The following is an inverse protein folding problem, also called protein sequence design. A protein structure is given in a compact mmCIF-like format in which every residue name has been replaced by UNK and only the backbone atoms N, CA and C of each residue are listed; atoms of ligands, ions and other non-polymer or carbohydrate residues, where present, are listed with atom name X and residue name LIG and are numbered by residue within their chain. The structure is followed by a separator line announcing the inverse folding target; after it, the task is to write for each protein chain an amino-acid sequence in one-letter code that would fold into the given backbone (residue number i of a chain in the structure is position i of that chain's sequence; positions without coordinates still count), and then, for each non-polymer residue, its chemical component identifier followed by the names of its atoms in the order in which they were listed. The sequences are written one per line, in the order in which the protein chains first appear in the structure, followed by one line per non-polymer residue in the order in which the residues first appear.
data_IF_278484735296
#
_entry.id   IF_278484735296
#
_cell.length_a   1.000
_cell.length_b   1.000
_cell.length_c   1.000
_cell.angle_alpha   90.00
_cell.angle_beta   90.00
_cell.angle_gamma   90.00
#
_symmetry.space_group_name_H-M   'P 1'
#
loop_
_entity.id
_entity.type
_entity.pdbx_description
1 polymer ?
#
# COMPACT_ATOMS: atom_id res chain seq x y z
N UNK A 1 30.36 -6.48 -41.82
CA UNK A 1 29.81 -7.57 -41.12
C UNK A 1 29.56 -6.90 -39.50
N UNK A 2 28.43 -6.32 -39.98
CA UNK A 2 27.70 -5.34 -38.59
C UNK A 2 27.19 -5.89 -37.55
N UNK A 3 27.13 -6.42 -36.22
CA UNK A 3 26.57 -7.26 -35.39
C UNK A 3 25.89 -5.59 -34.63
N UNK A 4 25.14 -5.37 -34.45
CA UNK A 4 24.51 -4.57 -33.25
C UNK A 4 23.78 -5.30 -32.70
N UNK A 5 24.51 -5.23 -31.27
CA UNK A 5 23.64 -6.56 -30.23
C UNK A 5 22.99 -5.71 -29.60
N UNK A 6 21.52 -5.72 -30.05
CA UNK A 6 20.34 -4.60 -29.13
C UNK A 6 20.45 -4.83 -28.18
N UNK A 7 21.05 -4.74 -26.47
CA UNK A 7 20.49 -4.70 -25.08
C UNK A 7 18.99 -4.73 -25.18
N UNK A 8 18.09 -6.06 -25.40
CA UNK A 8 16.78 -6.21 -25.05
C UNK A 8 16.01 -5.90 -23.73
N UNK A 9 15.52 -4.37 -23.16
CA UNK A 9 15.40 -4.18 -21.88
C UNK A 9 14.59 -5.37 -21.42
N UNK A 10 14.64 -5.81 -20.46
CA UNK A 10 13.96 -6.93 -19.76
C UNK A 10 12.05 -6.17 -19.76
N UNK A 11 11.42 -6.88 -20.39
CA UNK A 11 9.71 -6.74 -20.58
C UNK A 11 9.12 -6.66 -19.22
N UNK A 12 8.64 -5.20 -18.63
CA UNK A 12 8.11 -5.76 -17.23
C UNK A 12 7.17 -6.06 -17.36
N UNK A 13 6.37 -7.15 -16.66
CA UNK A 13 5.67 -8.32 -16.56
C UNK A 13 4.42 -6.96 -16.41
N UNK A 14 3.32 -6.89 -16.92
CA UNK A 14 2.15 -5.79 -16.43
C UNK A 14 1.65 -6.25 -15.33
N UNK A 15 1.76 -5.81 -14.58
CA UNK A 15 1.39 -6.39 -13.05
C UNK A 15 0.07 -5.78 -12.97
N UNK A 16 -1.02 -7.14 -12.72
CA UNK A 16 -2.63 -6.68 -12.58
C UNK A 16 -3.02 -7.61 -11.24
N UNK A 17 -3.91 -6.64 -10.42
CA UNK A 17 -3.93 -7.42 -9.20
C UNK A 17 -4.71 -5.78 -8.43
N UNK A 18 -4.71 -5.66 -6.69
CA UNK A 18 -4.70 -4.76 -6.27
C UNK A 18 -4.82 -4.84 -4.73
N UNK A 19 -4.69 -3.77 -3.92
CA UNK A 19 -5.17 -3.92 -2.56
C UNK A 19 -6.47 -3.43 -2.00
N UNK A 20 -7.04 -4.43 -0.79
CA UNK A 20 -7.87 -3.62 -0.44
C UNK A 20 -7.50 -3.31 1.31
N UNK A 21 -7.81 -2.67 1.86
CA UNK A 21 -8.15 -1.97 2.81
C UNK A 21 -8.64 -0.72 3.31
N UNK A 22 -8.75 -0.65 4.57
CA UNK A 22 -9.45 -0.15 5.96
C UNK A 22 -9.18 0.72 6.27
N UNK A 23 -7.78 0.94 6.25
CA UNK A 23 -6.99 1.97 7.16
C UNK A 23 -7.15 1.66 8.59
N UNK A 24 -8.21 2.43 9.49
CA UNK A 24 -8.24 1.55 10.76
C UNK A 24 -9.92 1.63 10.90
N UNK A 25 -10.95 0.92 11.06
CA UNK A 25 -12.37 1.35 10.99
C UNK A 25 -12.46 2.45 12.06
N UNK A 26 -11.82 2.64 13.29
CA UNK A 26 -11.88 3.75 14.47
C UNK A 26 -11.94 5.15 13.91
N UNK A 27 -10.33 5.11 13.28
CA UNK A 27 -10.27 6.65 11.93
C UNK A 27 -11.03 7.23 11.22
N UNK A 28 -11.35 6.04 10.48
CA UNK A 28 -12.44 6.22 9.33
C UNK A 28 -14.05 6.53 9.97
N UNK A 29 -14.09 5.91 11.53
CA UNK A 29 -15.31 6.13 11.92
C UNK A 29 -15.31 7.69 12.79
N UNK A 30 -14.33 8.19 13.26
CA UNK A 30 -13.95 9.33 13.61
C UNK A 30 -13.51 10.36 12.77
N UNK A 31 -13.46 10.53 11.78
CA UNK A 31 -13.24 11.38 10.39
C UNK A 31 -14.65 11.80 9.87
N UNK A 32 -15.51 10.44 9.92
CA UNK A 32 -16.87 10.72 9.17
C UNK A 32 -17.77 11.19 10.21
N UNK A 33 -17.85 11.23 11.53
CA UNK A 33 -18.32 11.68 12.57
C UNK A 33 -18.08 13.18 12.49
N UNK A 34 -16.79 13.95 12.28
CA UNK A 34 -16.48 15.33 12.26
C UNK A 34 -17.59 15.88 11.14
N UNK A 35 -17.99 17.19 11.76
CA UNK A 35 -18.65 18.30 10.95
C UNK A 35 -17.61 18.81 10.03
N UNK A 36 -17.09 18.43 9.89
CA UNK A 36 -16.08 19.27 8.61
C UNK A 36 -15.26 18.05 8.04
N UNK A 37 -15.03 16.68 8.47
CA UNK A 37 -14.59 15.58 8.27
C UNK A 37 -14.79 15.08 6.65
N UNK A 38 -13.69 14.93 5.54
CA UNK A 38 -13.55 14.89 4.32
C UNK A 38 -12.72 13.75 4.29
N UNK A 39 -12.96 12.65 3.29
CA UNK A 39 -11.75 11.71 3.01
C UNK A 39 -12.20 11.99 0.98
N UNK A 40 -10.91 12.89 0.63
CA UNK A 40 -11.00 12.90 -0.65
C UNK A 40 -9.91 11.26 -1.23
N UNK A 41 -10.66 10.86 -2.54
CA UNK A 41 -10.29 9.32 -2.73
C UNK A 41 -9.56 10.16 -4.08
N UNK A 42 -8.62 8.85 -4.30
CA UNK A 42 -8.02 9.60 -6.18
C UNK A 42 -9.36 8.63 -6.98
N UNK A 43 -9.40 9.26 -8.17
CA UNK A 43 -10.37 8.15 -8.73
C UNK A 43 -10.30 6.80 -9.42
N UNK A 44 -9.03 6.56 -9.45
CA UNK A 44 -8.41 5.21 -9.49
C UNK A 44 -8.70 4.07 -8.61
N UNK A 45 -8.90 4.96 -7.29
CA UNK A 45 -9.33 4.11 -6.17
C UNK A 45 -10.95 3.34 -5.93
N UNK A 46 -10.97 2.25 -6.40
CA UNK A 46 -12.63 1.50 -5.92
C UNK A 46 -13.25 1.75 -4.39
N UNK A 47 -14.13 1.89 -4.71
CA UNK A 47 -14.77 1.66 -3.18
C UNK A 47 -15.58 0.39 -3.48
N UNK A 48 -14.96 -0.57 -2.72
CA UNK A 48 -15.87 -1.94 -2.60
C UNK A 48 -16.85 -1.98 -0.91
N UNK A 49 -16.95 -0.78 -0.28
CA UNK A 49 -18.22 -1.03 0.84
C UNK A 49 -17.57 -1.40 2.27
N UNK A 50 -18.62 -0.71 3.04
CA UNK A 50 -17.72 -0.99 4.40
C UNK A 50 -16.92 -0.21 4.89
N UNK A 51 -16.14 1.15 3.97
CA UNK A 51 -15.18 1.53 4.18
C UNK A 51 -13.77 0.83 3.67
N UNK A 52 -14.08 0.10 2.97
CA UNK A 52 -12.54 -0.37 2.15
C UNK A 52 -12.49 -0.03 1.21
N UNK A 53 -11.30 0.38 0.82
CA UNK A 53 -10.53 0.94 -0.41
C UNK A 53 -9.62 0.39 -0.79
N UNK A 54 -9.73 0.14 -2.50
CA UNK A 54 -9.36 -1.19 -2.94
C UNK A 54 -8.58 0.05 -4.51
N UNK A 55 -6.67 0.14 -3.95
CA UNK A 55 -5.99 0.42 -4.60
C UNK A 55 -5.54 -0.47 -5.45
N UNK A 56 -5.13 0.45 -6.62
CA UNK A 56 -5.07 -0.89 -8.39
C UNK A 56 -3.60 -1.21 -7.87
N UNK A 57 -2.98 -2.44 -8.72
CA UNK A 57 -1.31 -2.83 -8.19
C UNK A 57 -1.00 -1.77 -9.81
N UNK A 58 0.14 -1.31 -9.70
CA UNK A 58 0.65 -0.17 -11.06
C UNK A 58 2.01 -1.25 -11.28
N UNK A 59 3.02 -1.18 -10.32
CA UNK A 59 3.97 -2.49 -10.55
C UNK A 59 4.36 -3.13 -9.25
N UNK A 60 5.30 -4.11 -10.07
CA UNK A 60 6.19 -5.27 -9.15
C UNK A 60 7.81 -5.04 -9.87
N UNK A 61 7.92 -4.43 -8.26
CA UNK A 61 9.54 -4.40 -9.11
C UNK A 61 10.45 -5.60 -8.18
N UNK A 62 11.15 -6.40 -8.42
CA UNK A 62 11.93 -8.09 -8.29
C UNK A 62 12.99 -7.58 -7.44
N UNK A 63 13.90 -6.62 -7.45
CA UNK A 63 15.01 -6.27 -7.35
C UNK A 63 15.54 -4.62 -7.11
N UNK A 64 16.26 -4.14 -6.27
CA UNK A 64 17.10 -5.72 -4.99
C UNK A 64 16.02 -6.19 -3.98
N UNK A 65 15.34 -5.46 -3.59
CA UNK A 65 13.87 -6.18 -2.91
C UNK A 65 12.59 -5.98 -3.44
N UNK A 66 11.93 -6.89 -3.00
CA UNK A 66 10.05 -7.61 -3.77
C UNK A 66 9.59 -6.23 -3.53
N UNK A 67 8.89 -5.40 -4.16
CA UNK A 67 7.72 -4.19 -4.15
C UNK A 67 6.58 -4.15 -4.65
N UNK A 68 5.46 -3.95 -4.17
CA UNK A 68 4.52 -4.25 -4.81
C UNK A 68 3.88 -2.87 -4.72
N UNK A 69 4.02 -2.17 -6.04
CA UNK A 69 3.64 -0.64 -5.80
C UNK A 69 2.32 -0.55 -6.20
N UNK A 70 0.99 -0.07 -5.44
CA UNK A 70 -0.28 0.62 -5.94
C UNK A 70 -0.51 1.98 -5.88
N UNK A 71 -1.31 2.32 -6.98
CA UNK A 71 -1.86 3.22 -7.80
C UNK A 71 -2.76 4.56 -6.61
N UNK A 72 -2.97 5.45 -6.66
CA UNK A 72 -3.55 6.62 -5.91
C UNK A 72 -3.45 7.20 -4.49
N UNK A 73 -4.31 7.70 -4.07
CA UNK A 73 -4.24 8.46 -3.09
C UNK A 73 -5.52 8.63 -1.77
N UNK A 74 -5.41 8.53 -0.52
CA UNK A 74 -6.59 8.73 0.23
C UNK A 74 -5.84 10.35 1.20
N UNK A 75 -6.78 11.10 1.18
CA UNK A 75 -6.82 12.51 2.02
C UNK A 75 -7.48 12.57 2.66
N UNK A 76 -7.24 12.84 3.96
CA UNK A 76 -8.43 12.77 5.34
C UNK A 76 -8.20 14.30 5.66
N UNK A 77 -9.30 14.93 6.02
CA UNK A 77 -8.97 16.33 6.71
C UNK A 77 -10.21 16.55 8.13
N UNK A 78 -10.37 17.32 8.45
CA UNK A 78 -11.03 17.79 9.24
C UNK A 78 -10.28 19.06 10.73
N UNK A 79 -11.12 19.33 11.25
CA UNK A 79 -10.80 20.14 12.60
C UNK A 79 -10.48 21.60 11.68
N UNK A 80 -10.61 22.03 10.92
CA UNK A 80 -10.61 23.32 10.62
C UNK A 80 -9.15 23.31 9.88
N UNK A 81 -8.64 22.24 9.58
CA UNK A 81 -6.90 21.60 8.86
C UNK A 81 -6.26 21.49 9.83
N UNK A 82 -6.40 21.17 10.91
CA UNK A 82 -5.61 20.48 12.11
C UNK A 82 -5.69 19.13 11.54
N UNK A 83 -6.73 18.41 11.44
CA UNK A 83 -6.42 17.08 10.90
C UNK A 83 -6.06 16.68 9.74
N UNK A 84 -4.69 16.68 8.97
CA UNK A 84 -4.53 15.75 7.49
C UNK A 84 -4.03 14.79 8.23
N UNK A 85 -4.23 13.51 7.32
CA UNK A 85 -3.44 12.70 7.32
C UNK A 85 -3.63 12.06 5.58
N UNK A 86 -2.71 12.04 4.55
CA UNK A 86 -2.16 11.65 3.54
C UNK A 86 -1.46 10.65 3.27
N UNK A 87 -2.41 9.42 2.53
CA UNK A 87 -1.88 8.46 1.93
C UNK A 87 -1.91 8.15 0.77
N UNK A 88 -0.35 8.15 -0.30
CA UNK A 88 -0.18 8.47 -1.18
C UNK A 88 0.17 7.44 -1.70
N UNK A 89 0.42 6.71 -3.20
CA UNK A 89 1.26 6.05 -4.11
C UNK A 89 2.02 4.60 -2.53
N UNK A 90 0.57 3.88 -2.46
CA UNK A 90 1.18 3.16 -1.23
C UNK A 90 1.69 1.84 -1.35
N UNK A 91 2.81 0.81 -0.95
CA UNK A 91 3.88 -0.08 -1.39
C UNK A 91 4.00 -1.12 -0.06
N UNK A 92 3.78 -2.33 -0.70
CA UNK A 92 4.24 -3.51 -0.32
C UNK A 92 5.51 -3.68 -0.27
N UNK A 93 6.66 -3.51 0.54
CA UNK A 93 7.87 -3.69 0.35
C UNK A 93 8.19 -5.00 1.18
N UNK A 94 9.02 -6.08 0.60
CA UNK A 94 9.61 -7.43 1.42
C UNK A 94 10.84 -6.91 1.04
N UNK A 95 11.87 -7.43 2.16
CA UNK A 95 13.14 -7.44 2.25
C UNK A 95 13.21 -8.77 3.56
N UNK A 96 14.21 -9.86 3.11
CA UNK A 96 14.61 -10.83 4.29
C UNK A 96 13.13 -11.23 4.85
N UNK A 97 12.13 -11.54 4.43
CA UNK A 97 11.07 -12.06 4.99
C UNK A 97 10.39 -10.78 5.82
N UNK A 98 10.90 -10.03 5.96
CA UNK A 98 10.09 -8.82 6.66
C UNK A 98 9.26 -7.84 5.21
N UNK A 99 8.01 -7.40 5.95
CA UNK A 99 7.37 -6.51 5.00
C UNK A 99 6.95 -5.60 5.77
N UNK A 100 7.00 -4.03 4.98
CA UNK A 100 6.86 -2.85 5.18
C UNK A 100 5.56 -2.01 4.52
N UNK A 101 4.75 -1.66 4.75
CA UNK A 101 4.01 -0.88 4.02
C UNK A 101 4.18 0.32 4.36
N UNK A 102 4.14 1.33 3.02
CA UNK A 102 4.93 2.14 2.61
C UNK A 102 3.94 3.12 2.15
N UNK A 103 3.95 4.71 1.97
CA UNK A 103 3.29 5.46 1.31
C UNK A 103 4.39 6.78 0.93
N UNK A 104 4.05 7.24 -0.44
CA UNK A 104 5.23 8.39 -0.76
C UNK A 104 4.93 9.81 0.08
N UNK A 105 5.51 10.62 0.54
CA UNK A 105 5.47 12.05 1.31
C UNK A 105 6.85 12.54 0.63
N UNK A 106 6.39 13.53 -0.47
CA UNK A 106 7.09 14.60 -1.08
C UNK A 106 8.26 13.56 -1.67
N UNK A 107 9.40 13.99 -1.31
CA UNK A 107 10.80 13.20 -2.09
C UNK A 107 11.08 12.13 -1.04
N UNK A 108 10.21 11.38 -0.38
CA UNK A 108 10.65 10.21 0.38
C UNK A 108 9.53 9.39 0.57
N UNK A 109 9.68 8.14 1.11
CA UNK A 109 8.74 7.34 1.57
C UNK A 109 8.64 7.26 3.49
N UNK A 110 7.53 7.10 3.98
CA UNK A 110 7.44 6.96 4.81
C UNK A 110 6.61 5.48 5.37
N UNK A 111 7.49 5.07 6.40
CA UNK A 111 7.06 3.38 6.86
C UNK A 111 5.94 3.24 7.60
N UNK A 112 4.33 3.30 7.01
CA UNK A 112 3.50 3.70 7.87
C UNK A 112 3.28 2.21 8.62
N UNK A 113 3.84 1.07 8.69
CA UNK A 113 3.41 0.02 9.72
C UNK A 113 4.71 -1.35 8.92
N UNK A 114 4.54 -1.69 9.93
CA UNK A 114 4.82 -3.51 9.61
C UNK A 114 4.05 -4.27 9.17
N UNK A 115 4.22 -5.12 7.98
CA UNK A 115 3.58 -6.06 7.64
C UNK A 115 3.68 -7.55 8.01
N UNK A 116 2.68 -8.07 8.55
CA UNK A 116 2.99 -9.52 8.88
C UNK A 116 2.30 -10.63 8.07
N UNK A 117 2.48 -11.66 7.15
CA UNK A 117 1.38 -12.05 6.55
C UNK A 117 0.86 -13.33 7.53
N UNK A 118 -0.20 -12.91 7.53
CA UNK A 118 -1.33 -13.81 8.74
C UNK A 118 -2.47 -14.97 7.82
N UNK A 119 -2.50 -15.12 6.32
CA UNK A 119 -3.26 -16.07 5.90
C UNK A 119 -3.00 -16.01 4.27
N UNK A 120 -2.81 -17.06 3.56
CA UNK A 120 -2.28 -17.12 2.14
C UNK A 120 -3.07 -17.96 1.10
N UNK A 121 -3.99 -18.01 0.64
CA UNK A 121 -4.47 -18.76 0.02
C UNK A 121 -4.65 -18.50 -2.21
N UNK A 122 -4.20 -19.23 -2.75
CA UNK A 122 -4.61 -18.69 -4.31
C UNK A 122 -3.59 -17.67 -4.44
N UNK A 123 -4.25 -16.82 -5.49
CA UNK A 123 -3.62 -15.27 -5.68
C UNK A 123 -3.88 -14.20 -4.49
N UNK A 124 -4.56 -14.63 -3.10
CA UNK A 124 -4.71 -13.50 -1.79
C UNK A 124 -4.19 -13.74 -0.78
N UNK A 125 -3.01 -12.95 -0.38
CA UNK A 125 -2.61 -12.71 1.21
C UNK A 125 -3.31 -12.03 1.68
N UNK A 126 -3.49 -11.93 3.05
CA UNK A 126 -3.57 -10.84 4.20
C UNK A 126 -2.75 -10.61 4.98
N UNK A 127 -2.20 -9.65 5.54
CA UNK A 127 -1.38 -9.20 5.87
C UNK A 127 -2.08 -8.09 7.18
N UNK A 128 -1.69 -8.87 8.57
CA UNK A 128 -1.84 -7.87 9.87
C UNK A 128 -0.68 -6.58 10.10
N UNK A 129 -0.98 -5.49 10.28
CA UNK A 129 -0.19 -4.27 9.78
C UNK A 129 -0.24 -3.79 11.41
N UNK A 130 1.22 -3.23 11.80
CA UNK A 130 0.92 -2.79 13.22
C UNK A 130 1.91 -1.40 12.94
N UNK A 131 1.71 -0.45 13.35
CA UNK A 131 1.85 1.36 13.03
C UNK A 131 3.49 1.18 13.89
N UNK A 132 4.29 1.93 12.30
CA UNK A 132 5.90 2.01 13.13
C UNK A 132 5.60 3.27 14.27
N UNK A 133 6.54 3.79 14.65
CA UNK A 133 7.19 5.10 14.96
C UNK A 133 6.43 6.07 14.06
N UNK A 134 6.94 6.40 12.67
CA UNK A 134 6.44 7.28 11.46
C UNK A 134 5.06 7.17 11.18
N UNK A 135 4.43 5.68 11.55
CA UNK A 135 3.54 5.97 10.94
C UNK A 135 2.16 6.86 12.32
N UNK A 136 2.85 6.25 13.26
CA UNK A 136 1.81 6.81 14.63
C UNK A 136 2.15 8.52 14.40
N UNK A 137 3.21 9.17 13.84
CA UNK A 137 2.90 10.55 13.78
C UNK A 137 2.75 10.84 12.12
N UNK A 138 1.97 10.02 11.64
CA UNK A 138 1.31 10.36 10.53
C UNK A 138 -0.12 10.47 10.66
N UNK A 139 -0.65 9.96 11.64
CA UNK A 139 -1.76 10.01 12.75
C UNK A 139 -2.13 11.05 13.85
N UNK A 140 -0.62 11.95 14.04
CA UNK A 140 -0.83 12.86 14.56
C UNK A 140 -0.37 12.18 16.34
N UNK A 141 0.15 11.21 16.16
CA UNK A 141 0.67 10.64 17.34
C UNK A 141 -0.28 9.83 18.58
N UNK A 142 -1.20 10.01 18.29
CA UNK A 142 -2.61 9.45 18.69
C UNK A 142 -2.83 8.11 18.87
N UNK A 143 -1.92 7.22 18.21
CA UNK A 143 -1.53 5.80 18.32
C UNK A 143 -0.12 5.52 18.51
N UNK A 144 0.10 4.25 18.94
CA UNK A 144 0.86 4.13 19.02
C UNK A 144 1.99 3.73 18.53
N UNK A 145 3.34 3.61 18.39
CA UNK A 145 3.40 2.19 17.90
C UNK A 145 3.34 1.08 18.50
N UNK A 146 3.22 0.06 17.51
CA UNK A 146 2.84 -1.12 17.30
C UNK A 146 1.38 -1.24 17.68
N UNK A 147 0.78 -0.28 17.43
CA UNK A 147 -0.87 -0.26 17.53
C UNK A 147 -1.33 -0.93 16.12
N UNK A 148 -2.21 -2.07 16.17
CA UNK A 148 -3.04 -2.48 15.40
C UNK A 148 -3.84 -1.39 14.17
N UNK A 149 -3.41 -1.90 12.93
CA UNK A 149 -4.45 -1.32 11.79
C UNK A 149 -5.00 -2.08 11.39
N UNK A 150 -6.36 -1.79 10.30
CA UNK A 150 -7.08 -2.93 9.68
C UNK A 150 -5.97 -3.50 8.54
N UNK A 151 -6.28 -4.94 8.53
CA UNK A 151 -5.86 -5.62 7.70
C UNK A 151 -5.88 -5.67 6.34
N UNK A 152 -4.24 -5.31 5.68
CA UNK A 152 -5.06 -5.08 4.18
C UNK A 152 -4.96 -6.77 3.45
N UNK A 153 -5.21 -6.64 2.31
CA UNK A 153 -5.70 -8.12 1.62
C UNK A 153 -4.81 -7.66 0.20
N UNK A 154 -3.93 -8.04 0.05
CA UNK A 154 -3.26 -8.15 -1.66
C UNK A 154 -3.97 -9.35 -2.19
N UNK A 155 -4.38 -8.81 -3.98
CA UNK A 155 -4.77 -10.10 -4.69
C UNK A 155 -4.04 -9.10 -5.85
N UNK A 156 -3.16 -10.90 -6.65
CA UNK A 156 -2.28 -10.63 -7.91
C UNK A 156 -2.93 -11.76 -8.94
N UNK A 157 -2.93 -11.25 -9.63
CA UNK A 157 -3.64 -11.70 -11.21
C UNK A 157 -2.83 -12.75 -12.09
N UNK A 158 -1.72 -12.97 -11.57
CA UNK A 158 -0.34 -13.34 -12.14
C UNK A 158 0.24 -14.20 -10.98
N UNK A 159 0.81 -15.91 -11.03
CA UNK A 159 1.95 -15.40 -10.33
C UNK A 159 3.15 -15.25 -11.05
N UNK A 160 4.25 -14.65 -10.31
CA UNK A 160 5.31 -14.55 -10.79
C UNK A 160 6.43 -16.13 -11.17
N UNK A 161 6.60 -16.04 -12.73
CA UNK A 161 6.71 -17.13 -13.36
C UNK A 161 8.31 -17.17 -12.84
N UNK A 162 8.66 -17.79 -12.00
CA UNK A 162 10.33 -18.44 -12.07
C UNK A 162 10.61 -19.31 -13.56
N UNK A 163 11.03 -18.29 -14.35
CA UNK A 163 11.55 -18.87 -15.50
C UNK A 163 13.11 -20.10 -14.38
N UNK A 164 13.35 -21.08 -14.27
CA UNK A 164 14.19 -21.71 -14.26
C UNK A 164 14.97 -21.81 -15.33
N UNK A 165 15.98 -21.62 -15.75
CA UNK A 165 17.09 -21.47 -16.78
C UNK A 165 17.57 -23.17 -16.30
N UNK A 166 17.36 -24.09 -17.61
CA UNK A 166 17.96 -24.89 -18.24
C UNK A 166 19.12 -24.96 -18.12
#
# INVERSE_FOLDING_TARGET
METIVSAERGQAATAAGWMDWSVKDSFLRYVKGLPDGVCDVSPDIGLVGGGVFRFPLTAIDLAPETSWRFGGFLRFTGHGGFLEVVIAEPALEESDGHYRFTSADRDRRICIADAEPVESADSRTRFALRLTTDGALLFGGVYSAGEPLSDLVMTTTEHPTTSQRA
#
